data_IF_060278042677
#
_entry.id   IF_060278042677
#
_cell.length_a   1.000
_cell.length_b   1.000
_cell.length_c   1.000
_cell.angle_alpha   90.00
_cell.angle_beta   90.00
_cell.angle_gamma   90.00
#
_symmetry.space_group_name_H-M   'P 1'
#
loop_
_entity.id
_entity.type
_entity.pdbx_description
1 polymer ?
#
# COMPACT_ATOMS: atom_id res chain seq x y z
N UNK A 1 -33.63 26.80 44.03
CA UNK A 1 -33.50 26.49 42.58
C UNK A 1 -31.69 26.53 42.44
N UNK A 2 -30.79 26.08 42.13
CA UNK A 2 -29.56 26.32 41.95
C UNK A 2 -29.79 26.02 40.01
N UNK A 3 -29.42 27.36 39.86
CA UNK A 3 -29.38 27.47 38.18
C UNK A 3 -27.62 26.83 37.67
N UNK A 4 -27.61 25.82 37.37
CA UNK A 4 -26.29 25.44 36.51
C UNK A 4 -26.21 25.45 35.12
N UNK A 5 -25.52 26.77 35.28
CA UNK A 5 -25.05 26.99 33.75
C UNK A 5 -23.71 26.50 33.49
N UNK A 6 -24.76 25.28 32.25
CA UNK A 6 -23.66 24.31 31.32
C UNK A 6 -22.44 25.57 30.47
N UNK A 7 -21.23 25.41 30.66
CA UNK A 7 -20.28 25.78 29.85
C UNK A 7 -20.16 25.24 28.60
N UNK A 8 -20.84 25.12 27.52
CA UNK A 8 -20.55 25.03 26.25
C UNK A 8 -19.01 24.94 25.70
N UNK A 9 -18.13 24.33 25.80
CA UNK A 9 -16.87 23.99 25.64
C UNK A 9 -17.05 24.27 23.96
N UNK A 10 -16.66 25.29 23.45
CA UNK A 10 -16.45 25.33 21.49
C UNK A 10 -15.10 24.53 21.62
N UNK A 11 -15.16 23.35 21.05
CA UNK A 11 -14.17 23.09 20.35
C UNK A 11 -13.72 23.66 19.27
N UNK A 12 -12.34 24.47 19.25
CA UNK A 12 -12.28 25.20 18.42
C UNK A 12 -11.38 23.92 17.37
N UNK A 13 -12.00 24.09 16.26
CA UNK A 13 -11.58 22.86 14.78
C UNK A 13 -9.95 23.36 14.17
N UNK A 14 -10.19 24.81 14.21
CA UNK A 14 -8.64 24.72 13.75
C UNK A 14 -7.29 24.82 14.96
N UNK A 15 -7.53 24.72 15.62
CA UNK A 15 -6.63 24.18 17.01
C UNK A 15 -6.47 22.53 16.67
N UNK A 16 -7.53 21.80 16.74
CA UNK A 16 -7.57 20.22 16.65
C UNK A 16 -6.90 20.07 15.26
N UNK A 17 -6.99 20.73 14.05
CA UNK A 17 -6.55 20.04 12.78
C UNK A 17 -4.66 20.89 13.00
N UNK A 18 -4.55 21.91 13.42
CA UNK A 18 -3.19 22.27 13.69
C UNK A 18 -2.37 21.21 14.36
N UNK A 19 -3.14 20.92 15.69
CA UNK A 19 -2.28 20.12 16.76
C UNK A 19 -2.33 18.30 15.91
N UNK A 20 -2.71 18.16 14.62
CA UNK A 20 -2.83 16.95 14.66
C UNK A 20 -1.94 17.08 12.92
N UNK A 21 -1.98 17.70 12.63
CA UNK A 21 -1.06 18.11 11.10
C UNK A 21 0.56 18.11 11.82
N UNK A 22 0.79 18.44 13.13
CA UNK A 22 2.56 18.69 13.92
C UNK A 22 2.67 17.65 14.54
N UNK A 23 1.67 16.68 14.36
CA UNK A 23 1.81 15.32 15.41
C UNK A 23 3.40 14.43 14.43
N UNK A 24 3.13 14.62 13.18
CA UNK A 24 4.38 13.85 12.42
C UNK A 24 5.64 14.93 12.01
N UNK A 25 5.67 16.29 12.47
CA UNK A 25 6.97 17.11 11.77
C UNK A 25 8.32 16.12 12.32
N UNK A 26 9.01 16.47 11.24
CA UNK A 26 10.20 15.98 11.76
C UNK A 26 10.82 14.54 12.12
N UNK A 27 9.59 13.68 11.34
CA UNK A 27 9.84 11.93 11.16
C UNK A 27 9.96 11.91 9.67
N UNK A 28 11.21 11.00 9.96
CA UNK A 28 11.95 10.69 8.70
C UNK A 28 10.90 8.90 8.18
N UNK A 29 10.19 9.30 7.35
CA UNK A 29 9.93 7.94 6.08
C UNK A 29 10.76 7.61 5.24
N UNK A 30 10.49 6.31 5.12
CA UNK A 30 11.02 5.25 3.49
C UNK A 30 9.70 4.86 3.22
N UNK A 31 9.42 5.05 2.05
CA UNK A 31 8.28 5.04 0.97
C UNK A 31 9.23 4.13 -0.28
N UNK A 32 8.50 2.78 -0.07
CA UNK A 32 8.46 2.35 -1.53
C UNK A 32 7.37 2.11 -3.25
N UNK A 33 8.51 2.42 -4.15
CA UNK A 33 7.42 2.78 -5.48
C UNK A 33 7.05 4.13 -5.23
N UNK A 34 7.59 5.26 -4.74
CA UNK A 34 7.30 6.65 -4.00
C UNK A 34 7.35 7.61 -5.38
N UNK A 35 8.11 6.82 -6.41
CA UNK A 35 7.94 7.77 -8.39
C UNK A 35 6.52 7.84 -8.86
N UNK A 36 5.76 7.30 -8.57
CA UNK A 36 4.67 7.75 -8.96
C UNK A 36 3.40 6.84 -8.27
N UNK A 37 2.27 7.15 -8.70
CA UNK A 37 0.37 6.47 -8.06
C UNK A 37 0.25 6.41 -6.73
N UNK A 38 -0.16 5.62 -6.17
CA UNK A 38 0.24 5.56 -4.43
C UNK A 38 1.00 6.14 -3.94
N UNK A 39 2.11 5.54 -4.33
CA UNK A 39 3.49 5.81 -3.53
C UNK A 39 3.90 6.98 -3.45
N UNK A 40 3.54 7.48 -4.81
CA UNK A 40 3.82 9.72 -4.62
C UNK A 40 2.73 10.21 -4.16
N UNK A 41 1.77 9.88 -3.99
CA UNK A 41 0.58 10.40 -2.91
C UNK A 41 1.07 10.17 -1.56
N UNK A 42 1.29 9.10 -0.92
CA UNK A 42 1.81 8.95 0.33
C UNK A 42 2.94 9.96 0.36
N UNK A 43 4.37 9.90 -0.26
CA UNK A 43 5.21 11.23 -0.03
C UNK A 43 5.12 12.27 0.15
N UNK A 44 3.77 12.92 -0.95
CA UNK A 44 3.27 14.21 -0.80
C UNK A 44 2.35 14.26 0.35
N UNK A 45 1.64 13.40 0.80
CA UNK A 45 0.72 13.44 2.05
C UNK A 45 1.50 14.08 3.55
N UNK A 46 2.68 12.97 3.17
CA UNK A 46 3.10 12.87 4.37
C UNK A 46 4.29 13.81 4.48
N UNK A 47 4.89 14.71 3.37
CA UNK A 47 5.57 15.77 3.40
C UNK A 47 4.99 17.00 3.82
N UNK A 48 3.61 16.89 3.44
CA UNK A 48 2.98 18.25 3.83
C UNK A 48 2.31 18.57 5.34
N UNK A 49 2.61 17.40 5.51
CA UNK A 49 2.91 16.97 7.68
C UNK A 49 4.27 17.54 7.97
N UNK A 50 4.74 17.80 7.24
CA UNK A 50 6.15 17.73 7.35
C UNK A 50 7.47 16.73 8.00
N UNK A 51 7.09 15.43 7.44
CA UNK A 51 8.13 14.29 7.38
C UNK A 51 8.73 14.57 6.67
N UNK A 52 9.78 14.58 7.09
CA UNK A 52 11.23 14.38 6.26
C UNK A 52 11.20 12.89 5.00
N UNK A 53 11.15 12.78 3.70
CA UNK A 53 10.66 11.70 2.92
C UNK A 53 12.17 11.39 1.91
N UNK A 54 12.02 10.03 2.29
CA UNK A 54 13.14 9.27 1.32
C UNK A 54 12.55 8.54 0.44
N UNK A 55 12.65 9.26 -1.42
CA UNK A 55 11.10 8.45 -2.02
C UNK A 55 12.23 7.41 -2.76
N UNK A 56 11.76 6.20 -3.01
CA UNK A 56 12.52 5.04 -2.70
C UNK A 56 11.76 4.42 -4.36
N UNK A 57 12.51 4.01 -5.62
CA UNK A 57 11.78 3.95 -6.96
C UNK A 57 12.82 3.32 -7.79
N UNK A 58 12.64 2.36 -8.72
CA UNK A 58 13.25 1.47 -9.18
C UNK A 58 13.61 2.52 -10.46
N UNK A 59 12.69 3.04 -11.12
CA UNK A 59 12.57 4.69 -11.81
C UNK A 59 13.36 5.67 -11.38
N UNK A 60 14.41 6.06 -11.59
CA UNK A 60 15.38 7.43 -10.91
C UNK A 60 14.97 8.39 -11.09
N UNK A 61 14.29 8.89 -13.06
CA UNK A 61 13.12 9.86 -13.07
C UNK A 61 12.48 10.39 -12.32
N UNK A 62 11.88 9.17 -11.85
CA UNK A 62 10.36 9.59 -11.17
C UNK A 62 10.71 9.90 -9.93
N UNK A 63 11.32 8.99 -9.02
CA UNK A 63 12.13 9.27 -7.76
C UNK A 63 12.44 10.83 -8.11
N UNK A 64 13.78 11.32 -8.78
CA UNK A 64 13.96 12.52 -8.45
C UNK A 64 13.12 13.65 -8.61
N UNK A 65 12.09 13.38 -9.67
CA UNK A 65 10.60 14.44 -9.92
C UNK A 65 10.32 14.28 -8.29
N UNK A 66 9.64 13.28 -7.93
CA UNK A 66 9.09 13.29 -6.54
C UNK A 66 9.61 13.73 -5.19
N UNK A 67 11.00 13.70 -5.01
CA UNK A 67 11.60 13.94 -4.12
C UNK A 67 12.05 15.66 -4.47
N UNK A 68 12.08 16.15 -5.72
CA UNK A 68 12.06 17.42 -6.00
C UNK A 68 11.32 18.66 -5.82
N UNK A 69 10.00 17.94 -5.77
CA UNK A 69 8.73 18.29 -5.67
C UNK A 69 8.77 18.42 -4.22
N UNK A 70 8.72 17.86 -3.42
CA UNK A 70 8.58 18.01 -1.92
C UNK A 70 9.37 17.83 -1.05
N UNK A 71 10.65 18.93 -1.54
CA UNK A 71 11.95 18.65 -0.30
C UNK A 71 12.54 17.42 -0.26
N UNK A 72 12.09 15.86 -0.51
CA UNK A 72 12.74 14.85 -0.08
C UNK A 72 14.15 14.44 -0.27
N UNK A 73 14.55 12.90 -0.34
CA UNK A 73 15.09 12.56 -1.06
C UNK A 73 15.07 11.68 -1.83
N UNK A 74 15.87 11.68 -3.15
CA UNK A 74 15.27 10.56 -3.76
C UNK A 74 16.57 8.70 -3.96
N UNK A 75 16.25 7.94 -3.82
CA UNK A 75 16.65 6.39 -4.25
C UNK A 75 16.55 5.75 -5.22
N UNK A 76 17.45 5.34 -6.14
CA UNK A 76 17.07 3.80 -6.90
C UNK A 76 17.29 2.71 -6.76
N UNK A 77 16.16 2.21 -6.02
CA UNK A 77 16.18 1.25 -5.63
C UNK A 77 15.49 -0.34 -6.04
N UNK A 78 15.86 -1.43 -6.57
CA UNK A 78 15.15 -2.52 -6.92
C UNK A 78 14.92 -2.59 -5.68
N UNK A 79 13.56 -2.94 -4.79
CA UNK A 79 13.15 -3.69 -3.72
C UNK A 79 13.42 -5.16 -3.64
N UNK A 80 13.32 -6.02 -4.68
CA UNK A 80 13.61 -7.06 -5.19
C UNK A 80 15.16 -7.54 -4.61
N UNK A 81 16.44 -6.81 -4.22
CA UNK A 81 17.49 -6.82 -4.23
C UNK A 81 17.86 -6.32 -2.76
N UNK A 82 17.88 -7.66 -1.97
CA UNK A 82 17.97 -7.73 -0.60
C UNK A 82 19.30 -6.81 0.09
N UNK A 83 19.89 -6.84 -0.66
CA UNK A 83 21.49 -6.33 0.09
C UNK A 83 21.40 -4.73 -1.11
N UNK A 84 21.35 -4.23 -1.74
CA UNK A 84 20.45 -2.49 -1.99
C UNK A 84 19.77 -2.10 -1.47
N UNK A 85 18.82 -2.88 -0.83
CA UNK A 85 17.63 -2.46 0.07
C UNK A 85 18.23 -2.01 1.78
N UNK A 86 18.38 -3.31 1.56
CA UNK A 86 19.15 -3.18 3.37
C UNK A 86 20.11 -1.58 3.24
N UNK A 87 21.22 -1.58 2.57
CA UNK A 87 22.11 -0.35 2.42
C UNK A 87 21.79 0.80 2.35
N UNK A 88 20.42 0.70 1.85
CA UNK A 88 19.70 2.08 1.12
C UNK A 88 18.89 2.32 2.46
N UNK A 89 18.51 1.40 3.39
CA UNK A 89 17.51 1.95 4.94
C UNK A 89 18.74 1.96 5.98
N UNK A 90 20.35 1.92 5.62
CA UNK A 90 21.20 1.78 6.59
C UNK A 90 21.36 3.31 6.45
N UNK A 91 21.66 3.53 5.23
CA UNK A 91 21.91 4.82 4.66
C UNK A 91 21.27 5.95 4.78
N UNK A 92 19.60 5.81 4.83
CA UNK A 92 18.67 6.44 5.59
C UNK A 92 19.15 7.12 6.57
N UNK A 93 19.22 5.69 7.49
CA UNK A 93 19.18 6.09 9.12
C UNK A 93 20.81 6.58 9.16
N UNK A 94 21.78 6.43 8.99
CA UNK A 94 22.97 7.11 8.80
C UNK A 94 23.00 8.75 8.79
N UNK A 95 22.39 9.18 7.70
CA UNK A 95 21.47 10.69 7.13
C UNK A 95 20.87 11.33 8.02
N UNK A 96 19.90 10.78 8.49
CA UNK A 96 18.65 11.41 9.05
C UNK A 96 18.66 10.95 10.81
N UNK A 97 19.93 10.16 11.70
CA UNK A 97 20.26 9.07 12.88
C UNK A 97 18.89 8.64 13.13
N UNK A 98 17.66 8.45 12.17
CA UNK A 98 16.36 7.60 12.60
C UNK A 98 15.77 7.11 11.88
N UNK A 99 14.81 6.25 11.72
CA UNK A 99 13.73 5.88 11.11
C UNK A 99 12.16 5.68 11.77
N UNK A 100 11.07 6.84 11.19
CA UNK A 100 9.84 6.26 12.26
C UNK A 100 8.96 5.79 11.59
N UNK A 101 9.45 5.77 9.73
CA UNK A 101 8.14 5.68 8.97
C UNK A 101 8.52 4.55 7.75
N UNK A 102 7.84 3.56 7.85
CA UNK A 102 8.22 2.39 6.52
C UNK A 102 6.83 2.25 6.06
N UNK A 103 7.24 2.37 4.54
CA UNK A 103 5.95 2.13 3.66
C UNK A 103 6.20 1.30 2.72
N UNK A 104 5.80 -0.46 2.87
CA UNK A 104 6.11 -0.51 1.84
C UNK A 104 5.03 -0.66 0.85
N UNK A 105 5.14 -0.07 -0.34
CA UNK A 105 4.11 0.13 -1.22
C UNK A 105 4.45 -0.73 -2.58
N UNK A 106 5.35 -0.83 -3.01
CA UNK A 106 6.21 -0.70 -4.16
C UNK A 106 5.69 -2.37 -4.93
N UNK A 107 5.34 -1.75 -6.23
CA UNK A 107 4.61 -3.47 -6.49
C UNK A 107 4.85 -3.06 -9.09
N UNK A 108 4.08 -4.11 -8.93
CA UNK A 108 3.91 -4.58 -10.35
C UNK A 108 2.82 -4.87 -11.02
N UNK A 109 2.06 -4.71 -11.69
CA UNK A 109 0.60 -5.61 -12.59
C UNK A 109 1.10 -6.90 -12.59
N UNK A 110 0.04 -7.51 -12.72
CA UNK A 110 0.04 -8.99 -13.83
C UNK A 110 0.18 -8.29 -15.20
N UNK A 111 0.57 -9.52 -16.13
CA UNK A 111 0.68 -9.29 -17.41
C UNK A 111 -1.19 -9.18 -18.01
N UNK A 112 -1.36 -8.63 -18.49
CA UNK A 112 -2.86 -8.44 -18.77
C UNK A 112 -2.96 -9.31 -20.50
N UNK A 113 -3.73 -10.15 -20.71
CA UNK A 113 -4.14 -11.46 -21.46
C UNK A 113 -5.56 -10.90 -22.01
N UNK A 114 -5.70 -9.96 -23.15
CA UNK A 114 -7.41 -9.40 -23.50
C UNK A 114 -8.28 -10.82 -24.30
N UNK A 115 -7.80 -12.14 -24.30
CA UNK A 115 -7.84 -13.34 -24.73
C UNK A 115 -8.44 -14.19 -23.87
N UNK A 116 -7.76 -14.33 -22.96
CA UNK A 116 -8.04 -14.56 -21.82
C UNK A 116 -9.36 -13.88 -20.46
N UNK A 117 -9.36 -12.83 -20.90
CA UNK A 117 -10.20 -11.81 -20.34
C UNK A 117 -11.17 -12.02 -21.16
N UNK A 118 -11.66 -12.11 -22.43
CA UNK A 118 -12.83 -12.30 -23.02
C UNK A 118 -13.49 -13.69 -23.08
N UNK A 119 -12.42 -14.68 -22.62
CA UNK A 119 -13.01 -15.88 -22.93
C UNK A 119 -13.22 -16.27 -21.53
N UNK A 120 -12.99 -15.65 -20.32
CA UNK A 120 -13.36 -15.51 -18.76
C UNK A 120 -14.93 -14.99 -18.52
N UNK A 121 -15.12 -13.78 -19.69
CA UNK A 121 -16.02 -13.27 -19.84
C UNK A 121 -17.74 -14.03 -20.05
N UNK A 122 -17.04 -14.59 -21.32
CA UNK A 122 -17.74 -15.72 -22.14
C UNK A 122 -18.09 -16.66 -21.39
N UNK A 123 -17.21 -17.03 -20.64
CA UNK A 123 -17.72 -18.34 -19.32
C UNK A 123 -18.61 -17.95 -18.68
N UNK A 124 -18.81 -16.87 -17.88
CA UNK A 124 -19.36 -15.72 -16.77
C UNK A 124 -20.62 -16.06 -17.28
N UNK A 125 -20.97 -15.67 -18.81
CA UNK A 125 -22.36 -15.17 -19.44
C UNK A 125 -22.83 -16.95 -19.37
N UNK A 126 -22.46 -18.09 -19.75
CA UNK A 126 -22.59 -19.37 -20.17
C UNK A 126 -22.90 -19.88 -18.72
N UNK A 127 -22.16 -19.63 -17.79
CA UNK A 127 -23.19 -20.45 -16.64
C UNK A 127 -24.32 -19.16 -16.13
N UNK A 128 -24.61 -18.35 -16.11
CA UNK A 128 -25.63 -17.53 -16.05
C UNK A 128 -27.04 -18.00 -16.96
N UNK A 129 -26.31 -18.48 -18.09
CA UNK A 129 -27.56 -19.39 -18.78
C UNK A 129 -27.47 -20.59 -18.99
N UNK A 130 -26.68 -21.61 -17.59
CA UNK A 130 -26.92 -23.04 -17.63
C UNK A 130 -25.94 -23.67 -18.61
N UNK A 131 -25.53 -23.02 -19.09
CA UNK A 131 -24.23 -23.66 -20.15
C UNK A 131 -23.40 -24.53 -19.68
N UNK A 132 -22.91 -25.04 -18.53
CA UNK A 132 -21.77 -25.59 -18.28
C UNK A 132 -20.70 -26.50 -18.93
N UNK A 133 -21.62 -27.46 -20.06
CA UNK A 133 -20.72 -28.27 -21.12
C UNK A 133 -20.12 -27.26 -22.41
N UNK A 134 -20.32 -26.14 -22.10
CA UNK A 134 -19.84 -25.12 -22.99
C UNK A 134 -19.08 -24.14 -22.69
N UNK A 135 -18.21 -24.07 -21.68
CA UNK A 135 -17.29 -23.34 -20.72
C UNK A 135 -15.78 -23.78 -21.17
N UNK A 136 -15.16 -22.36 -22.37
CA UNK A 136 -13.55 -22.70 -22.49
C UNK A 136 -12.81 -22.54 -21.35
N UNK A 137 -11.34 -23.38 -21.30
CA UNK A 137 -10.20 -23.55 -20.33
C UNK A 137 -9.85 -22.58 -20.58
N UNK A 138 -9.74 -21.31 -19.25
CA UNK A 138 -8.71 -20.05 -19.64
C UNK A 138 -7.48 -20.04 -19.24
N UNK A 139 -7.21 -20.59 -18.46
CA UNK A 139 -5.42 -21.87 -17.91
C UNK A 139 -4.84 -20.33 -17.47
N UNK A 140 -5.42 -19.54 -16.65
CA UNK A 140 -4.42 -18.23 -15.96
C UNK A 140 -3.64 -19.26 -15.17
N UNK A 141 -3.74 -20.13 -14.01
CA UNK A 141 -2.77 -20.74 -13.32
C UNK A 141 -1.65 -21.52 -13.84
N UNK A 142 -1.79 -22.27 -15.00
CA UNK A 142 -1.60 -23.46 -15.95
C UNK A 142 -0.31 -22.87 -16.64
N UNK A 143 -1.01 -21.33 -17.40
CA UNK A 143 -0.31 -20.62 -18.11
C UNK A 143 1.11 -19.71 -18.01
N UNK A 144 1.11 -19.52 -16.09
CA UNK A 144 2.17 -18.49 -15.58
C UNK A 144 3.33 -19.64 -15.36
N UNK A 145 4.94 -19.07 -16.25
CA UNK A 145 5.50 -19.02 -16.09
C UNK A 145 6.61 -19.05 -14.63
N UNK A 146 7.39 -19.86 -14.20
CA UNK A 146 8.27 -19.89 -13.37
C UNK A 146 8.68 -18.62 -12.83
N UNK A 147 9.54 -17.99 -13.90
CA UNK A 147 9.78 -16.43 -13.99
C UNK A 147 8.72 -14.87 -13.52
N UNK A 148 7.76 -15.61 -14.00
CA UNK A 148 6.70 -14.49 -13.85
C UNK A 148 6.68 -14.83 -12.48
N UNK A 149 6.02 -16.31 -12.15
CA UNK A 149 5.25 -16.39 -10.58
C UNK A 149 6.73 -15.73 -9.47
N UNK A 150 8.02 -16.34 -9.62
CA UNK A 150 9.17 -15.89 -8.89
C UNK A 150 9.58 -14.34 -8.86
N UNK A 151 9.15 -13.23 -10.13
CA UNK A 151 8.91 -11.65 -9.95
C UNK A 151 8.21 -11.07 -8.97
N UNK A 152 6.92 -11.82 -9.45
CA UNK A 152 5.66 -10.97 -8.34
C UNK A 152 5.93 -11.37 -7.32
N UNK A 153 6.28 -13.09 -6.98
CA UNK A 153 6.52 -12.84 -5.32
C UNK A 153 7.77 -12.44 -4.76
N UNK A 154 8.67 -12.05 -5.41
CA UNK A 154 9.93 -11.05 -5.44
C UNK A 154 9.72 -9.52 -5.03
N UNK A 155 9.38 -8.76 -6.37
CA UNK A 155 8.92 -7.41 -5.75
C UNK A 155 8.00 -7.55 -4.68
N UNK A 156 6.68 -8.25 -4.64
CA UNK A 156 5.55 -7.87 -3.67
C UNK A 156 6.09 -8.29 -2.28
N UNK A 157 6.28 -9.70 -2.36
CA UNK A 157 5.92 -10.26 -1.26
C UNK A 157 7.59 -9.97 -0.55
N UNK A 158 8.73 -10.43 -1.28
CA UNK A 158 9.88 -10.40 -0.64
C UNK A 158 10.65 -9.25 -0.30
N UNK A 159 9.95 -8.29 -1.22
CA UNK A 159 10.49 -6.50 -1.10
C UNK A 159 9.64 -5.86 -0.14
N UNK A 160 8.31 -6.75 0.66
CA UNK A 160 7.78 -6.06 1.69
C UNK A 160 8.87 -6.95 3.54
N UNK A 161 8.88 -7.92 2.77
CA UNK A 161 9.68 -8.24 3.97
C UNK A 161 10.98 -7.89 3.91
N UNK A 162 11.86 -7.90 3.03
CA UNK A 162 13.19 -7.13 3.41
C UNK A 162 12.83 -5.40 4.12
N UNK A 163 11.81 -4.82 3.89
CA UNK A 163 11.39 -3.36 4.00
C UNK A 163 11.60 -3.30 5.37
N UNK A 164 10.30 -4.38 5.62
CA UNK A 164 9.98 -4.77 7.37
C UNK A 164 11.24 -5.16 7.90
N UNK A 165 12.21 -6.10 7.69
CA UNK A 165 13.42 -6.78 8.12
C UNK A 165 14.53 -5.36 8.77
N UNK A 166 14.31 -4.50 7.46
CA UNK A 166 15.36 -3.68 7.53
C UNK A 166 14.86 -2.46 8.59
N UNK A 167 13.83 -1.91 8.49
CA UNK A 167 13.29 -1.49 9.01
C UNK A 167 13.39 -1.63 10.55
N UNK A 168 13.12 -2.85 11.29
CA UNK A 168 13.26 -3.02 12.71
C UNK A 168 14.45 -3.62 13.18
N UNK A 169 15.42 -3.47 12.24
CA UNK A 169 16.60 -3.11 12.74
C UNK A 169 17.00 -2.14 13.48
N UNK A 170 16.76 -1.30 13.36
CA UNK A 170 16.45 0.28 13.68
C UNK A 170 15.44 0.60 14.75
N UNK A 171 14.13 0.42 14.19
CA UNK A 171 12.66 0.42 14.95
C UNK A 171 13.17 0.35 16.57
N UNK A 172 13.39 -1.33 16.71
CA UNK A 172 12.71 -1.85 17.49
C UNK A 172 13.60 -1.66 19.06
N UNK A 173 15.59 -1.40 18.82
CA UNK A 173 16.03 -1.11 19.39
C UNK A 173 15.71 0.55 20.03
N UNK A 174 15.12 1.44 18.98
CA UNK A 174 14.28 2.92 19.59
C UNK A 174 13.87 2.69 19.93
N UNK A 175 12.56 1.51 20.42
CA UNK A 175 11.48 1.47 20.72
C UNK A 175 10.43 2.33 19.78
N UNK A 176 10.73 2.65 19.00
CA UNK A 176 9.84 3.20 17.79
C UNK A 176 9.77 3.38 16.65
N UNK A 177 8.18 3.14 16.28
CA UNK A 177 8.00 3.30 14.99
C UNK A 177 7.23 3.04 14.32
N UNK A 178 6.90 2.37 12.83
CA UNK A 178 5.43 2.47 12.34
C UNK A 178 6.30 1.66 10.81
N UNK A 179 5.43 0.72 10.42
CA UNK A 179 5.43 -0.04 9.63
C UNK A 179 3.54 -0.19 8.87
N UNK A 180 3.98 0.26 7.53
CA UNK A 180 2.41 0.11 6.65
C UNK A 180 3.01 -0.79 5.54
N UNK A 181 1.96 -1.80 5.53
CA UNK A 181 2.29 -2.64 3.96
C UNK A 181 1.16 -2.38 3.24
N UNK A 182 1.37 -2.67 2.03
CA UNK A 182 0.15 -2.26 0.82
C UNK A 182 0.01 -3.39 0.53
N UNK A 183 -0.89 -4.36 0.75
CA UNK A 183 -1.80 -5.07 0.22
C UNK A 183 -2.42 -4.66 -1.06
N UNK A 184 -3.64 -5.84 -1.45
CA UNK A 184 -4.70 -5.59 -1.80
C UNK A 184 -6.20 -6.06 -1.50
N UNK A 185 -7.51 -5.77 -1.84
CA UNK A 185 -8.56 -6.51 -1.71
C UNK A 185 -8.48 -8.16 -2.03
N UNK A 186 -7.10 -8.22 -3.16
CA UNK A 186 -6.68 -9.09 -3.59
C UNK A 186 -6.12 -10.33 -2.92
N UNK A 187 -5.59 -9.88 -1.84
CA UNK A 187 -5.29 -10.64 -1.27
C UNK A 187 -6.16 -11.10 0.25
N UNK A 188 -7.07 -10.29 0.59
CA UNK A 188 -8.36 -10.64 1.32
C UNK A 188 -9.61 -11.77 0.67
N UNK A 189 -9.53 -11.31 -0.94
CA UNK A 189 -10.11 -12.40 -2.00
C UNK A 189 -9.11 -13.01 -2.59
N UNK A 190 -9.96 -13.76 -3.67
CA UNK A 190 -8.98 -14.39 -4.78
C UNK A 190 -8.89 -14.02 -5.89
N UNK A 191 -8.18 -13.97 -6.72
CA UNK A 191 -8.16 -13.53 -8.25
C UNK A 191 -7.75 -14.93 -9.28
N UNK A 192 -9.13 -15.11 -10.19
CA UNK A 192 -8.47 -16.24 -11.36
C UNK A 192 -7.67 -15.98 -12.54
N UNK A 193 -7.57 -14.45 -12.50
CA UNK A 193 -6.91 -13.97 -13.40
C UNK A 193 -5.49 -13.45 -12.99
N UNK A 194 -5.03 -13.58 -11.83
CA UNK A 194 -3.79 -13.20 -11.12
C UNK A 194 -3.62 -14.04 -10.37
N UNK A 195 -3.19 -15.04 -9.94
CA UNK A 195 -3.21 -16.22 -8.95
C UNK A 195 -1.93 -15.83 -8.30
N UNK A 196 -0.45 -15.45 -8.72
CA UNK A 196 0.52 -15.53 -8.65
C UNK A 196 0.52 -13.40 -7.78
N UNK A 197 -0.13 -12.73 -7.85
CA UNK A 197 -0.38 -11.49 -7.42
C UNK A 197 -1.47 -11.78 -6.17
N UNK A 198 -2.08 -12.39 -6.23
CA UNK A 198 -3.47 -12.74 -4.89
C UNK A 198 -2.21 -13.12 -3.94
N UNK A 199 -2.12 -14.65 -4.17
CA UNK A 199 -0.86 -14.92 -3.61
C UNK A 199 -0.20 -14.13 -2.90
N UNK A 200 1.29 -13.62 -3.18
CA UNK A 200 1.84 -12.41 -2.59
C UNK A 200 1.15 -11.47 -1.90
N UNK A 201 0.16 -10.88 -2.41
CA UNK A 201 -0.82 -9.97 -1.49
C UNK A 201 -1.87 -10.54 -0.80
N UNK A 202 -1.95 -12.12 -0.27
CA UNK A 202 -2.03 -12.73 1.19
C UNK A 202 -0.94 -12.83 1.74
N UNK A 203 -0.16 -13.59 1.50
CA UNK A 203 1.34 -13.51 2.20
C UNK A 203 1.53 -12.28 2.94
N UNK A 204 1.89 -11.28 2.31
CA UNK A 204 1.87 -9.80 2.82
C UNK A 204 0.85 -9.69 4.45
N UNK A 205 -0.40 -10.03 4.27
CA UNK A 205 -1.58 -9.45 5.40
C UNK A 205 -1.08 -10.47 6.62
N UNK A 206 -0.73 -12.11 6.20
CA UNK A 206 -0.21 -12.85 7.33
C UNK A 206 1.20 -12.42 8.37
N UNK A 207 2.33 -11.88 7.14
CA UNK A 207 3.73 -11.09 7.44
C UNK A 207 3.39 -10.56 8.28
N UNK A 208 2.32 -9.29 8.14
CA UNK A 208 2.09 -7.63 9.00
C UNK A 208 1.55 -8.37 10.53
N UNK A 209 0.87 -9.26 10.40
CA UNK A 209 0.19 -9.89 11.68
C UNK A 209 1.70 -10.80 12.32
N UNK A 210 1.99 -11.41 11.98
CA UNK A 210 3.67 -11.87 12.40
C UNK A 210 4.35 -10.92 12.94
N UNK A 211 4.53 -10.22 12.57
CA UNK A 211 5.84 -8.83 12.61
C UNK A 211 5.03 -7.81 14.07
N UNK A 212 3.69 -7.38 13.58
CA UNK A 212 2.98 -7.00 14.77
C UNK A 212 3.01 -7.63 15.84
N UNK A 213 2.73 -9.17 15.87
CA UNK A 213 2.88 -9.69 17.42
C UNK A 213 3.91 -9.57 17.93
N UNK A 214 5.23 -10.09 17.13
CA UNK A 214 7.03 -9.61 17.87
C UNK A 214 7.08 -8.52 18.18
N UNK A 215 6.52 -7.46 17.79
CA UNK A 215 6.83 -6.12 17.78
C UNK A 215 6.11 -4.99 18.47
N UNK A 216 4.76 -5.35 19.04
CA UNK A 216 4.16 -4.37 19.36
C UNK A 216 4.80 -4.22 21.24
N UNK A 217 4.84 -5.25 21.84
CA UNK A 217 6.12 -4.51 23.56
C UNK A 217 7.28 -3.93 23.13
N UNK A 218 7.86 -3.57 21.75
CA UNK A 218 8.54 -2.70 21.35
C UNK A 218 8.80 -1.49 21.26
N UNK A 219 7.27 -1.09 20.76
CA UNK A 219 6.55 0.32 20.48
C UNK A 219 6.58 0.02 19.15
N UNK A 220 6.59 -0.69 18.22
CA UNK A 220 6.56 -0.79 16.44
C UNK A 220 5.42 -1.17 16.37
N UNK A 221 4.62 -0.23 15.59
CA UNK A 221 3.02 -0.78 15.17
C UNK A 221 3.48 -1.07 13.84
N UNK A 222 2.81 -2.44 13.33
CA UNK A 222 2.96 -2.76 11.89
C UNK A 222 1.58 -3.06 11.41
N UNK A 223 0.66 -2.29 10.22
CA UNK A 223 -0.69 -2.33 10.01
C UNK A 223 -0.49 -2.89 8.25
N UNK A 224 -1.54 -3.54 7.66
CA UNK A 224 -1.77 -3.56 6.26
C UNK A 224 -2.68 -2.88 5.37
N UNK A 225 -2.71 -2.42 4.71
CA UNK A 225 -3.78 -1.52 3.78
C UNK A 225 -4.05 -2.34 2.53
N UNK A 226 -5.58 -2.01 2.54
CA UNK A 226 -6.06 -3.02 1.15
C UNK A 226 -6.69 -2.22 0.40
N UNK A 227 -5.90 -1.04 -0.97
CA UNK A 227 -7.05 -0.63 -1.31
C UNK A 227 -7.80 -1.35 -2.28
N UNK A 228 -8.75 -0.83 -2.79
CA UNK A 228 -9.46 -1.60 -3.81
C UNK A 228 -9.02 -1.34 -5.33
N UNK A 229 -9.82 -0.86 -6.47
CA UNK A 229 -9.21 -0.62 -7.45
C UNK A 229 -8.98 1.24 -7.95
N UNK A 230 -7.90 1.54 -7.55
CA UNK A 230 -7.35 2.74 -7.28
C UNK A 230 -6.91 3.13 -8.81
N UNK A 231 -7.10 4.52 -9.50
CA UNK A 231 -6.86 5.16 -10.50
C UNK A 231 -5.29 5.48 -10.41
N UNK A 232 -4.57 4.80 -11.24
CA UNK A 232 -2.80 4.59 -11.08
C UNK A 232 -2.74 4.23 -12.21
N UNK A 233 -1.23 4.59 -12.68
CA UNK A 233 -0.21 4.46 -13.97
C UNK A 233 -0.03 2.76 -14.01
N UNK A 234 -0.60 1.99 -12.81
CA UNK A 234 -0.71 0.76 -12.58
C UNK A 234 -1.54 -0.11 -13.85
N UNK A 235 -2.54 0.72 -13.57
CA UNK A 235 -3.63 0.60 -14.11
C UNK A 235 -4.08 0.81 -15.45
N UNK A 236 -3.25 1.67 -16.30
CA UNK A 236 -3.37 2.54 -17.33
C UNK A 236 -3.23 1.61 -18.48
N UNK A 237 -3.00 0.35 -18.10
CA UNK A 237 -2.87 -0.79 -19.10
C UNK A 237 -4.12 -1.38 -19.47
N UNK A 238 -4.91 -1.00 -18.63
CA UNK A 238 -6.31 -2.06 -18.68
C UNK A 238 -7.39 -1.11 -19.51
N UNK A 239 -7.52 -2.00 -20.62
CA UNK A 239 -8.53 -1.67 -21.41
C UNK A 239 -9.76 -1.16 -20.77
N UNK A 240 -10.82 -0.45 -21.58
CA UNK A 240 -11.84 0.45 -21.26
C UNK A 240 -12.98 -0.27 -20.78
N UNK A 241 -13.27 -2.12 -21.51
CA UNK A 241 -13.86 -2.83 -21.21
C UNK A 241 -13.56 -3.20 -20.21
N UNK A 242 -12.44 -3.96 -19.28
CA UNK A 242 -12.01 -4.21 -17.63
C UNK A 242 -12.81 -2.77 -16.38
N UNK A 243 -11.92 -1.76 -17.43
CA UNK A 243 -12.73 -0.99 -15.87
C UNK A 243 -14.00 -0.81 -16.33
N UNK A 244 -14.71 -0.60 -16.79
CA UNK A 244 -16.25 -0.83 -16.94
C UNK A 244 -16.56 -1.57 -16.02
N UNK A 245 -16.48 -2.72 -16.18
CA UNK A 245 -16.47 -4.37 -15.42
C UNK A 245 -16.07 -4.05 -14.22
N UNK A 246 -14.80 -3.16 -13.77
CA UNK A 246 -14.45 -2.88 -12.39
C UNK A 246 -15.54 -1.92 -11.82
N UNK A 247 -15.55 -1.26 -12.42
CA UNK A 247 -16.46 0.18 -12.28
C UNK A 247 -17.91 -0.07 -11.46
N UNK A 248 -18.64 -1.34 -12.42
CA UNK A 248 -20.08 -1.65 -11.69
C UNK A 248 -20.25 -2.60 -10.71
N UNK A 249 -18.81 -3.21 -10.24
CA UNK A 249 -19.23 -4.02 -9.09
C UNK A 249 -18.15 -3.03 -7.63
N UNK A 250 -17.79 -1.85 -8.01
CA UNK A 250 -17.68 -0.66 -7.27
C UNK A 250 -18.72 -0.05 -6.68
N UNK A 251 -19.26 -0.24 -5.45
CA UNK A 251 -20.26 0.85 -4.37
C UNK A 251 -20.83 1.85 -4.99
N UNK A 252 -19.64 2.53 -4.82
CA UNK A 252 -19.47 3.98 -5.29
C UNK A 252 -19.51 4.32 -6.33
N UNK A 253 -19.58 3.34 -7.48
CA UNK A 253 -19.51 4.06 -9.06
C UNK A 253 -18.50 4.22 -9.33
N UNK A 254 -16.82 4.08 -8.80
CA UNK A 254 -16.09 4.93 -9.57
C UNK A 254 -14.96 4.07 -9.13
N UNK A 255 -13.46 4.24 -9.60
CA UNK A 255 -12.50 3.83 -8.96
C UNK A 255 -12.07 4.70 -8.11
N UNK A 256 -11.35 4.37 -6.87
CA UNK A 256 -10.75 5.54 -5.74
C UNK A 256 -9.27 5.97 -6.64
N UNK A 257 -9.01 7.45 -5.82
CA UNK A 257 -7.89 8.00 -6.25
C UNK A 257 -6.76 7.53 -4.95
N UNK A 258 -5.74 8.17 -5.76
CA UNK A 258 -4.40 7.86 -4.86
C UNK A 258 -4.39 8.79 -3.47
N UNK A 259 -4.86 9.67 -3.16
CA UNK A 259 -5.28 10.65 -2.52
C UNK A 259 -5.98 9.76 -1.31
N UNK A 260 -6.88 9.57 -1.72
CA UNK A 260 -8.15 8.92 -0.45
C UNK A 260 -7.61 7.39 0.08
N UNK A 261 -6.35 6.86 -0.89
CA UNK A 261 -5.81 5.95 0.24
C UNK A 261 -4.54 6.44 1.31
N UNK A 262 -3.89 7.73 0.68
CA UNK A 262 -3.01 8.78 1.53
C UNK A 262 -3.40 9.16 2.63
N UNK A 263 -4.68 9.46 2.65
CA UNK A 263 -5.25 9.95 4.06
C UNK A 263 -5.23 7.93 5.00
N UNK A 264 -5.92 7.32 4.69
CA UNK A 264 -5.77 6.51 5.48
C UNK A 264 -4.17 5.89 5.80
N UNK A 265 -3.39 6.20 4.95
CA UNK A 265 -1.94 5.88 5.40
C UNK A 265 -1.03 6.64 6.58
N UNK A 266 -1.66 7.94 6.26
CA UNK A 266 -1.47 9.03 6.99
C UNK A 266 -1.84 8.64 8.66
N UNK A 267 -2.89 8.18 8.40
CA UNK A 267 -3.56 7.81 9.88
C UNK A 267 -3.09 6.81 10.70
N UNK A 268 -2.76 5.93 9.43
CA UNK A 268 -1.63 4.65 10.46
C UNK A 268 -0.41 4.78 10.37
N UNK A 269 0.27 6.07 9.86
CA UNK A 269 1.31 6.79 10.39
C UNK A 269 1.05 7.55 11.67
N UNK A 270 0.25 8.08 12.16
CA UNK A 270 0.30 9.20 13.13
C UNK A 270 -0.20 8.29 14.47
N UNK A 271 0.26 9.05 15.61
CA UNK A 271 -0.55 9.07 17.20
C UNK A 271 -2.05 8.46 17.19
N UNK A 272 -2.99 9.18 16.25
CA UNK A 272 -4.37 8.64 16.31
C UNK A 272 -4.68 7.26 15.85
N UNK A 273 -3.55 6.03 15.34
CA UNK A 273 -3.83 5.14 15.57
C UNK A 273 -3.00 4.35 16.24
N UNK A 274 -3.03 5.15 17.36
CA UNK A 274 -1.92 4.06 18.30
C UNK A 274 -1.99 2.88 19.36
N UNK A 275 -3.39 2.74 19.27
CA UNK A 275 -4.17 1.32 19.75
C UNK A 275 -4.05 0.04 18.60
N UNK A 276 -3.43 0.47 17.23
CA UNK A 276 -4.05 0.08 15.71
C UNK A 276 -2.37 -0.77 15.33
N UNK A 277 -2.17 -2.73 15.63
CA UNK A 277 -1.32 -3.14 15.23
C UNK A 277 -1.69 -4.48 14.99
N UNK A 278 -1.15 -4.71 14.30
CA UNK A 278 -1.82 -6.42 13.73
C UNK A 278 -2.75 -6.26 12.76
N UNK A 279 -3.68 -4.74 12.26
CA UNK A 279 -4.51 -4.82 11.67
C UNK A 279 -4.67 -4.73 10.16
N UNK A 280 -5.84 -4.83 9.78
CA UNK A 280 -6.10 -4.59 7.92
C UNK A 280 -7.01 -3.79 7.59
N UNK A 281 -6.58 -2.90 7.24
CA UNK A 281 -7.73 -1.47 6.35
C UNK A 281 -8.09 -2.00 5.64
N UNK A 282 -9.29 -1.98 4.99
CA UNK A 282 -9.60 -1.69 3.66
C UNK A 282 -9.90 -0.65 3.14
N UNK A 283 -9.76 -0.01 1.60
CA UNK A 283 -10.51 1.22 1.48
C UNK A 283 -10.55 1.23 -0.39
N UNK A 284 -12.05 0.21 -0.53
CA UNK A 284 -12.11 -0.57 -2.00
C UNK A 284 -13.79 0.30 -2.51
N UNK A 285 -14.35 1.53 -1.77
CA UNK A 285 -15.49 1.52 -2.09
C UNK A 285 -16.75 1.04 -2.18
N UNK A 286 -16.70 0.21 -1.16
CA UNK A 286 -17.66 -1.44 -1.11
C UNK A 286 -17.47 -2.38 -2.29
N UNK A 287 -16.32 -2.08 -3.02
CA UNK A 287 -16.29 -3.52 -3.88
C UNK A 287 -16.71 -4.81 -3.62
N UNK A 288 -17.51 -5.40 -4.31
CA UNK A 288 -17.67 -7.27 -3.57
C UNK A 288 -17.43 -8.10 -4.80
#
# INVERSE_FOLDING_TARGET
>A
LRKTTSRLVTYDRHMVMESMSDSLRGSVAMITGAGSGMGEAFARRLAADGVEVAVLDINATNATRVAKDIAGTAYVVDVADSTVFDQTIDSVVAQHGHLDIMINNAGIAPPSDEAKLDASIANQLRRLEGNLGDLSPVNYLADISDVDWDRMLKVHLYGTFYGCRGALRHMVPARHGVIVNVSSILGLRHSSGAPHYAAAKAGILSLTKSVAEETAGFGVRVNAVCPGWIDTPLLAPIGNKLKGIITSRIGMGRMGQPSEIAELVRFLCGPESSYCTGDVFTASGGYN
#
